data_IF_168336151537
#
_entry.id   IF_168336151537
#
_cell.length_a   1.000
_cell.length_b   1.000
_cell.length_c   1.000
_cell.angle_alpha   90.00
_cell.angle_beta   90.00
_cell.angle_gamma   90.00
#
_symmetry.space_group_name_H-M   'P 1'
#
loop_
_entity.id
_entity.type
_entity.pdbx_description
1 polymer ?
#
# COMPACT_ATOMS: atom_id res chain seq x y z
N UNK A 1 -7.27 -72.60 28.13
CA UNK A 1 -6.33 -71.20 28.33
C UNK A 1 -6.33 -70.78 26.79
N UNK A 2 -7.43 -69.78 26.74
CA UNK A 2 -7.69 -69.04 25.52
C UNK A 2 -6.31 -67.73 25.75
N UNK A 3 -5.43 -67.69 25.35
CA UNK A 3 -4.75 -66.71 25.09
C UNK A 3 -4.64 -65.35 23.52
N UNK A 4 -6.03 -64.31 24.26
CA UNK A 4 -6.25 -63.76 23.20
C UNK A 4 -4.99 -62.43 23.17
N UNK A 5 -4.15 -62.92 22.11
CA UNK A 5 -2.99 -62.10 21.80
C UNK A 5 -3.83 -60.50 21.38
N UNK A 6 -4.17 -59.64 22.28
CA UNK A 6 -4.56 -58.32 21.41
C UNK A 6 -3.35 -57.48 20.95
N UNK A 7 -3.14 -57.41 19.10
CA UNK A 7 -2.11 -57.38 18.92
C UNK A 7 -2.47 -55.31 18.73
N UNK A 8 -1.82 -54.43 19.85
CA UNK A 8 -2.00 -53.42 19.76
C UNK A 8 -1.22 -52.48 18.44
N UNK A 9 -1.88 -51.98 17.77
CA UNK A 9 -2.13 -51.05 16.63
C UNK A 9 -1.08 -50.15 17.12
N UNK A 10 -0.06 -49.40 17.59
CA UNK A 10 0.76 -48.41 17.63
C UNK A 10 0.55 -47.90 15.98
N UNK A 11 -0.46 -46.47 16.31
CA UNK A 11 0.08 -45.81 15.18
C UNK A 11 0.67 -45.05 15.30
N UNK A 12 2.29 -44.51 15.32
CA UNK A 12 3.07 -43.97 14.62
C UNK A 12 2.75 -42.86 13.53
N UNK A 13 1.76 -41.86 14.15
CA UNK A 13 2.19 -40.52 13.54
C UNK A 13 3.23 -39.73 12.93
N UNK A 14 3.53 -40.18 11.24
CA UNK A 14 4.65 -39.05 11.07
C UNK A 14 4.42 -37.80 11.16
N UNK A 15 5.33 -36.61 11.95
CA UNK A 15 5.05 -35.47 11.78
C UNK A 15 5.09 -35.13 10.27
N UNK A 16 4.26 -34.77 9.60
CA UNK A 16 4.69 -34.35 7.74
C UNK A 16 5.10 -32.63 8.10
N UNK A 17 5.97 -32.09 7.72
CA UNK A 17 6.74 -31.51 7.72
C UNK A 17 5.48 -30.43 6.64
N UNK A 18 4.68 -29.70 7.45
CA UNK A 18 3.62 -28.39 6.93
C UNK A 18 4.31 -27.03 7.30
N UNK A 19 3.82 -26.13 6.44
CA UNK A 19 4.11 -24.68 6.14
C UNK A 19 3.29 -24.00 7.12
N UNK A 20 3.95 -23.57 8.14
CA UNK A 20 3.01 -22.61 9.10
C UNK A 20 2.75 -21.44 8.73
N UNK A 21 1.57 -20.78 7.87
CA UNK A 21 0.75 -19.81 7.33
C UNK A 21 0.10 -18.48 8.82
N UNK A 22 0.84 -17.23 8.78
CA UNK A 22 -0.17 -16.50 10.09
C UNK A 22 -0.46 -15.25 9.06
N UNK A 23 -1.51 -15.21 8.75
CA UNK A 23 -1.82 -14.13 7.77
C UNK A 23 -1.58 -12.95 8.78
N UNK A 24 -1.00 -11.73 8.29
CA UNK A 24 -0.53 -10.65 8.99
C UNK A 24 -1.48 -9.17 8.25
N UNK A 25 -2.14 -9.51 6.96
CA UNK A 25 -3.17 -8.54 6.71
C UNK A 25 -3.93 -9.17 6.26
N UNK A 26 -5.17 -9.65 6.97
CA UNK A 26 -6.31 -10.23 6.01
C UNK A 26 -7.56 -8.96 4.98
N UNK A 27 -7.33 -9.75 3.70
CA UNK A 27 -8.50 -9.06 2.78
C UNK A 27 -9.74 -9.98 2.36
N UNK A 28 -10.66 -9.02 2.57
CA UNK A 28 -11.71 -9.83 2.10
C UNK A 28 -12.01 -9.82 0.00
N UNK A 29 -11.83 -11.32 -0.17
CA UNK A 29 -12.31 -10.55 -1.53
C UNK A 29 -12.84 -11.90 -2.31
N UNK A 30 -13.83 -11.42 -4.04
CA UNK A 30 -14.37 -12.65 -4.11
C UNK A 30 -13.73 -13.74 -4.78
N UNK A 31 -12.35 -13.27 -5.45
CA UNK A 31 -11.51 -14.48 -6.13
C UNK A 31 -10.25 -14.13 -4.92
N UNK A 32 -9.93 -15.57 -5.03
CA UNK A 32 -8.59 -15.84 -3.88
C UNK A 32 -7.90 -16.49 -5.00
N UNK A 33 -6.32 -17.06 -4.57
CA UNK A 33 -5.32 -17.72 -5.71
C UNK A 33 -5.52 -18.82 -5.43
N UNK A 34 -5.29 -19.51 -7.31
CA UNK A 34 -5.84 -20.88 -7.30
C UNK A 34 -4.33 -21.34 -7.88
N UNK A 35 -4.35 -22.53 -7.74
CA UNK A 35 -2.96 -23.46 -8.68
C UNK A 35 -3.64 -23.33 -10.27
N UNK A 36 -1.96 -22.53 -11.10
CA UNK A 36 -2.59 -22.48 -12.50
C UNK A 36 -2.02 -20.95 -12.36
N UNK A 37 -2.93 -19.82 -11.22
CA UNK A 37 -2.67 -18.41 -11.56
C UNK A 37 -1.50 -17.80 -11.86
N UNK A 38 -1.22 -17.48 -12.55
CA UNK A 38 -0.64 -16.21 -12.45
C UNK A 38 -0.03 -15.04 -11.89
N UNK A 39 0.59 -15.15 -10.53
CA UNK A 39 0.65 -14.13 -9.50
C UNK A 39 1.84 -13.19 -9.58
N UNK A 40 1.94 -12.31 -8.88
CA UNK A 40 2.97 -10.71 -8.87
C UNK A 40 2.41 -11.00 -7.04
N UNK A 41 3.74 -11.18 -6.69
CA UNK A 41 4.11 -11.49 -5.23
C UNK A 41 5.31 -10.05 -4.95
N UNK A 42 5.13 -9.38 -3.91
CA UNK A 42 6.53 -8.79 -3.02
C UNK A 42 6.43 -9.73 -2.07
N UNK A 43 8.27 -9.66 -1.62
CA UNK A 43 8.44 -10.51 -0.12
C UNK A 43 9.74 -9.80 0.63
N UNK A 44 9.82 -10.49 1.57
CA UNK A 44 11.68 -10.69 2.15
C UNK A 44 11.33 -12.02 2.69
N UNK A 45 12.65 -12.52 2.28
CA UNK A 45 13.23 -13.61 3.05
C UNK A 45 14.17 -14.04 4.11
N UNK A 46 13.82 -14.11 5.38
CA UNK A 46 14.80 -14.24 6.48
C UNK A 46 15.38 -16.09 7.00
N UNK A 47 16.30 -15.80 7.39
CA UNK A 47 16.91 -17.04 8.27
C UNK A 47 15.79 -16.68 9.76
N UNK A 48 16.07 -17.62 10.73
CA UNK A 48 15.68 -17.87 11.97
C UNK A 48 16.52 -16.71 12.50
N UNK A 49 17.61 -16.77 12.55
CA UNK A 49 18.90 -15.74 13.10
C UNK A 49 18.46 -13.96 12.61
N UNK A 50 17.75 -14.03 11.61
CA UNK A 50 17.26 -12.63 11.57
C UNK A 50 18.20 -12.41 10.24
N UNK A 51 18.95 -13.22 9.70
CA UNK A 51 19.44 -12.58 8.65
C UNK A 51 18.20 -12.42 7.55
N UNK A 52 18.54 -11.52 6.43
CA UNK A 52 18.01 -11.21 5.40
C UNK A 52 18.51 -12.38 4.24
N UNK A 53 18.07 -12.90 3.70
CA UNK A 53 19.50 -13.68 2.76
C UNK A 53 17.99 -13.31 0.99
N UNK A 54 17.06 -12.83 0.98
CA UNK A 54 16.44 -12.60 -0.28
C UNK A 54 15.37 -11.31 0.13
N UNK A 55 15.10 -10.47 -1.28
CA UNK A 55 14.22 -9.57 -0.85
C UNK A 55 13.53 -8.64 -2.41
N UNK A 56 12.33 -8.45 -2.51
CA UNK A 56 11.81 -8.28 -3.99
C UNK A 56 11.56 -6.64 -3.79
N UNK A 57 11.76 -6.37 -2.46
CA UNK A 57 11.72 -4.05 -2.62
C UNK A 57 12.68 -3.55 -3.02
N UNK A 58 13.79 -4.31 -3.02
CA UNK A 58 15.12 -3.39 -3.74
C UNK A 58 15.09 -3.73 -5.36
N UNK A 59 13.70 -4.09 -5.76
CA UNK A 59 13.74 -4.63 -7.43
C UNK A 59 12.38 -4.79 -7.63
N UNK A 60 12.30 -5.32 -9.17
CA UNK A 60 10.93 -5.28 -9.39
C UNK A 60 10.14 -6.65 -8.69
N UNK A 61 9.04 -6.37 -8.25
CA UNK A 61 7.91 -8.13 -7.97
C UNK A 61 8.09 -9.03 -8.55
N UNK A 62 7.93 -10.32 -7.82
CA UNK A 62 8.48 -11.77 -8.56
C UNK A 62 7.34 -12.29 -8.80
N UNK A 63 7.41 -12.48 -10.39
CA UNK A 63 5.69 -13.22 -10.82
C UNK A 63 6.19 -14.52 -11.26
N UNK A 64 5.60 -15.36 -10.98
CA UNK A 64 5.28 -17.01 -11.30
C UNK A 64 4.03 -17.61 -11.21
N UNK A 65 3.92 -18.73 -11.78
CA UNK A 65 2.36 -19.56 -11.68
C UNK A 65 2.43 -20.36 -10.55
N UNK A 66 1.40 -20.47 -9.69
CA UNK A 66 1.42 -20.93 -9.11
C UNK A 66 0.82 -22.01 -8.95
N UNK A 67 1.36 -23.55 -8.22
CA UNK A 67 1.04 -24.48 -7.75
C UNK A 67 1.88 -25.39 -8.97
N UNK A 68 2.62 -25.11 -9.76
CA UNK A 68 3.37 -25.82 -10.77
C UNK A 68 4.89 -26.09 -10.30
N UNK A 69 4.69 -26.10 -9.02
CA UNK A 69 6.91 -26.31 -9.11
C UNK A 69 8.17 -25.41 -9.43
N UNK A 70 7.60 -24.63 -9.97
CA UNK A 70 8.31 -23.17 -10.18
C UNK A 70 9.26 -22.65 -8.90
N UNK A 71 8.31 -23.32 -7.80
CA UNK A 71 9.29 -22.25 -6.40
C UNK A 71 9.18 -23.07 -5.60
N UNK A 72 9.36 -22.81 -4.39
CA UNK A 72 9.77 -24.13 -3.39
C UNK A 72 8.42 -24.47 -2.98
N UNK A 73 8.71 -25.63 -2.55
CA UNK A 73 7.00 -26.18 -2.46
C UNK A 73 6.27 -25.58 -1.34
N UNK A 74 7.05 -25.17 -0.14
CA UNK A 74 6.57 -24.02 0.39
C UNK A 74 5.48 -23.03 0.67
N UNK A 75 6.12 -22.21 -1.10
CA UNK A 75 5.45 -21.14 -1.68
C UNK A 75 4.04 -21.96 -2.53
N UNK A 76 4.20 -23.01 -2.91
CA UNK A 76 2.85 -23.44 -3.69
C UNK A 76 1.98 -23.54 -2.65
N UNK A 77 2.23 -23.77 -1.45
CA UNK A 77 1.27 -24.33 -0.22
C UNK A 77 0.83 -23.18 0.58
N UNK A 78 1.72 -22.20 0.81
CA UNK A 78 1.17 -21.10 1.53
C UNK A 78 0.83 -20.11 0.75
N UNK A 79 0.82 -20.27 -0.42
CA UNK A 79 0.22 -19.07 -0.89
C UNK A 79 -1.33 -19.18 -1.55
N UNK A 80 -1.77 -20.46 -1.85
CA UNK A 80 -2.76 -20.64 -2.18
C UNK A 80 -4.48 -19.69 -1.06
N UNK A 81 -5.35 -19.99 -1.86
CA UNK A 81 -6.66 -18.93 -1.31
C UNK A 81 -6.21 -17.85 -0.57
N UNK A 82 -5.53 -16.54 -1.03
CA UNK A 82 -5.08 -15.61 -0.76
C UNK A 82 -5.45 -14.17 -1.66
N UNK A 83 -5.98 -13.47 -0.81
CA UNK A 83 -6.83 -12.03 -1.82
C UNK A 83 -5.93 -11.29 -1.97
N UNK A 84 -6.03 -10.54 -3.33
CA UNK A 84 -4.83 -9.70 -3.52
C UNK A 84 -5.13 -8.31 -2.26
N UNK A 85 -3.67 -8.15 -2.43
CA UNK A 85 -3.12 -7.24 -1.25
C UNK A 85 -3.27 -7.50 0.70
N UNK A 86 -3.68 -8.84 0.50
CA UNK A 86 -3.10 -9.87 1.51
C UNK A 86 -1.61 -9.77 1.83
N UNK A 87 -1.56 -9.82 3.12
CA UNK A 87 -0.07 -10.11 3.46
C UNK A 87 -0.02 -11.61 4.95
N UNK A 88 0.99 -11.95 4.56
CA UNK A 88 1.47 -13.70 5.38
C UNK A 88 2.77 -13.32 5.45
N UNK A 89 2.92 -14.09 7.19
CA UNK A 89 4.33 -14.99 7.17
C UNK A 89 4.17 -16.21 6.54
N UNK A 90 5.09 -16.64 6.57
CA UNK A 90 5.13 -18.36 6.17
C UNK A 90 6.58 -18.73 6.94
N UNK A 91 6.29 -19.52 7.39
CA UNK A 91 7.73 -20.43 8.32
C UNK A 91 7.59 -21.87 7.22
N UNK A 92 8.56 -22.08 6.10
CA UNK A 92 8.75 -23.09 5.67
C UNK A 92 9.93 -23.97 6.25
N UNK A 93 9.48 -25.24 6.53
CA UNK A 93 10.32 -26.01 7.07
C UNK A 93 12.07 -26.41 6.07
N UNK A 94 13.05 -26.79 6.14
CA UNK A 94 13.82 -26.88 5.18
C UNK A 94 13.55 -27.93 3.99
N UNK A 95 12.85 -29.18 4.46
CA UNK A 95 12.39 -30.42 3.56
C UNK A 95 11.72 -29.53 2.67
N UNK A 96 10.85 -28.35 2.47
CA UNK A 96 9.49 -27.88 1.88
C UNK A 96 10.23 -26.67 1.38
N UNK A 97 11.82 -26.13 1.26
CA UNK A 97 12.42 -25.21 0.76
C UNK A 97 13.62 -25.93 -0.10
N UNK A 98 14.72 -25.66 0.56
CA UNK A 98 16.15 -26.02 -0.32
C UNK A 98 16.49 -27.66 0.41
N UNK A 99 15.77 -28.04 1.39
CA UNK A 99 16.36 -29.72 1.69
C UNK A 99 18.08 -29.40 2.31
N UNK A 100 18.45 -30.66 2.45
CA UNK A 100 19.45 -30.90 2.67
C UNK A 100 20.71 -30.66 1.58
N UNK A 101 20.48 -30.30 0.03
CA UNK A 101 21.09 -29.72 -0.97
C UNK A 101 21.79 -28.93 -0.63
N UNK A 102 21.19 -28.06 -0.70
CA UNK A 102 21.91 -26.33 -1.21
C UNK A 102 21.61 -25.56 0.48
N UNK A 103 22.38 -24.52 0.92
CA UNK A 103 22.45 -24.11 1.65
C UNK A 103 22.09 -22.17 1.02
N UNK A 104 21.32 -21.44 1.96
CA UNK A 104 21.25 -20.50 1.48
C UNK A 104 21.78 -19.20 2.99
N UNK A 105 22.65 -17.73 2.19
CA UNK A 105 22.93 -17.02 3.15
C UNK A 105 24.24 -17.34 4.51
N UNK A 106 23.75 -17.48 6.20
CA UNK A 106 24.91 -18.15 6.61
C UNK A 106 24.47 -19.70 6.81
N UNK A 107 23.24 -20.22 6.57
CA UNK A 107 23.00 -21.80 6.61
C UNK A 107 22.95 -22.52 5.87
N UNK A 108 23.50 -23.35 6.31
CA UNK A 108 24.24 -24.82 4.94
C UNK A 108 23.55 -25.42 4.23
N UNK A 109 22.38 -26.09 5.36
CA UNK A 109 21.36 -27.75 5.23
C UNK A 109 20.45 -27.28 5.68
N UNK A 110 19.07 -28.08 5.57
CA UNK A 110 17.84 -28.07 5.72
C UNK A 110 17.41 -26.91 6.74
N UNK A 111 17.62 -25.51 6.12
CA UNK A 111 17.45 -24.04 7.03
C UNK A 111 15.57 -24.19 6.65
N UNK A 112 15.13 -23.64 8.22
CA UNK A 112 14.04 -23.06 7.82
C UNK A 112 13.97 -21.88 7.77
N UNK A 113 13.21 -21.35 6.89
CA UNK A 113 12.81 -20.04 5.87
C UNK A 113 11.64 -19.48 6.59
N UNK A 114 11.78 -18.02 6.98
CA UNK A 114 10.86 -17.30 7.38
C UNK A 114 10.45 -16.61 6.10
N UNK A 115 9.53 -16.18 5.63
CA UNK A 115 8.70 -15.06 4.25
C UNK A 115 7.73 -14.47 5.09
N UNK A 116 8.14 -12.89 5.06
CA UNK A 116 7.36 -12.29 4.53
C UNK A 116 6.64 -11.81 3.18
N UNK A 117 5.32 -12.35 2.95
CA UNK A 117 4.58 -11.96 1.30
C UNK A 117 3.86 -10.86 1.22
N UNK A 118 3.56 -9.97 -0.23
CA UNK A 118 2.58 -9.76 0.16
C UNK A 118 1.53 -9.78 -1.27
N UNK A 119 0.65 -10.26 -1.66
CA UNK A 119 0.18 -10.29 -2.88
C UNK A 119 -0.46 -8.91 -3.99
N UNK A 120 0.20 -8.91 -4.68
CA UNK A 120 0.29 -7.46 -5.50
C UNK A 120 -0.86 -7.71 -6.95
N UNK A 121 -0.85 -8.87 -7.43
CA UNK A 121 -2.04 -9.17 -8.47
C UNK A 121 -2.20 -10.43 -9.15
N UNK A 122 -3.41 -10.82 -9.41
CA UNK A 122 -3.84 -12.04 -10.27
C UNK A 122 -3.50 -11.42 -11.50
N UNK A 123 -2.81 -12.23 -12.65
CA UNK A 123 -3.16 -12.11 -13.81
C UNK A 123 -5.21 -11.84 -14.49
N UNK A 124 -5.38 -11.12 -14.84
CA UNK A 124 -6.76 -10.98 -15.25
C UNK A 124 -7.83 -10.67 -14.32
N UNK A 125 -7.59 -9.94 -12.97
CA UNK A 125 -8.26 -9.83 -11.68
C UNK A 125 -8.10 -8.46 -11.55
N UNK A 126 -9.05 -7.85 -11.21
CA UNK A 126 -8.62 -6.42 -11.09
C UNK A 126 -8.47 -6.33 -9.46
N UNK A 127 -7.51 -5.65 -8.73
CA UNK A 127 -7.77 -5.21 -7.58
C UNK A 127 -8.90 -4.67 -7.31
N UNK A 128 -9.31 -5.42 -6.30
CA UNK A 128 -10.82 -4.48 -5.70
C UNK A 128 -10.29 -3.46 -4.43
N UNK A 129 -9.76 -2.36 -4.85
CA UNK A 129 -9.61 -1.58 -4.10
C UNK A 129 -10.24 -1.45 -2.47
N UNK A 130 -9.97 -1.57 -1.51
CA UNK A 130 -10.66 -1.27 -0.37
C UNK A 130 -11.40 -0.37 -0.61
N UNK A 131 -13.12 -0.82 -0.41
CA UNK A 131 -13.99 0.91 -0.04
C UNK A 131 -13.30 0.75 1.36
N UNK A 132 -13.17 2.18 1.51
CA UNK A 132 -12.85 2.41 2.60
C UNK A 132 -14.26 2.96 2.97
N UNK A 133 -14.82 2.31 3.81
CA UNK A 133 -15.97 2.40 4.92
C UNK A 133 -16.08 4.00 5.37
N UNK A 134 -16.74 4.54 4.50
CA UNK A 134 -16.87 6.29 4.96
C UNK A 134 -17.30 6.23 6.48
N UNK A 135 -15.98 6.80 7.58
CA UNK A 135 -16.17 6.93 8.84
C UNK A 135 -14.96 7.44 9.54
N UNK A 136 -14.81 8.62 8.82
CA UNK A 136 -14.31 10.06 10.14
C UNK A 136 -13.29 10.82 9.19
N UNK A 137 -13.95 11.92 9.48
CA UNK A 137 -13.54 13.31 8.44
C UNK A 137 -12.07 13.50 9.15
N UNK A 138 -11.04 14.02 8.13
CA UNK A 138 -10.14 14.47 7.87
C UNK A 138 -9.73 15.90 7.30
N UNK A 139 -10.26 16.95 7.51
CA UNK A 139 -10.04 18.07 6.70
C UNK A 139 -8.83 18.22 6.66
N UNK A 140 -7.53 17.66 5.80
CA UNK A 140 -6.39 18.54 5.84
C UNK A 140 -6.18 19.49 4.92
N UNK A 141 -6.41 20.95 5.36
CA UNK A 141 -6.39 21.88 4.18
C UNK A 141 -4.84 22.27 4.33
N UNK A 142 -5.02 21.94 2.52
CA UNK A 142 -3.19 22.35 2.08
C UNK A 142 -3.44 23.67 1.39
N UNK A 143 -3.26 24.43 2.05
CA UNK A 143 -3.00 25.93 1.58
C UNK A 143 -1.52 25.69 0.65
N UNK A 144 -1.82 26.15 0.38
CA UNK A 144 -0.21 25.90 -1.17
C UNK A 144 -0.46 27.26 -1.87
N UNK A 145 0.45 28.08 -0.48
CA UNK A 145 1.07 29.94 -1.03
C UNK A 145 1.84 29.29 -2.14
N UNK A 146 1.23 29.81 -3.38
CA UNK A 146 2.21 30.19 -4.39
C UNK A 146 3.01 31.37 -4.65
N UNK A 147 4.07 31.29 -4.52
CA UNK A 147 5.10 32.82 -4.15
C UNK A 147 5.42 33.03 -5.76
N UNK A 148 4.75 34.32 -6.24
CA UNK A 148 4.87 35.34 -7.03
C UNK A 148 6.67 36.18 -7.39
N UNK A 149 7.41 35.06 -8.61
CA UNK A 149 8.66 35.38 -8.79
C UNK A 149 8.18 36.20 -10.22
N UNK A 150 8.03 38.24 -9.91
CA UNK A 150 7.66 38.57 -11.18
C UNK A 150 8.97 39.50 -11.55
N UNK A 151 9.37 38.88 -12.46
CA UNK A 151 10.66 39.41 -13.39
C UNK A 151 10.10 40.80 -14.21
N UNK A 152 11.03 41.75 -13.86
CA UNK A 152 10.98 42.87 -15.11
C UNK A 152 11.08 42.53 -16.65
N UNK A 153 10.41 43.54 -17.40
CA UNK A 153 11.14 44.10 -18.48
C UNK A 153 9.92 45.04 -19.25
N UNK A 154 9.70 46.07 -19.15
CA UNK A 154 9.42 47.64 -20.09
C UNK A 154 9.47 46.69 -21.98
N UNK A 155 7.58 47.41 -22.62
CA UNK A 155 8.30 47.59 -23.81
C UNK A 155 7.18 48.15 -24.12
N UNK A 156 6.98 49.21 -24.45
CA UNK A 156 6.07 50.32 -25.08
C UNK A 156 5.18 49.94 -26.10
N UNK A 157 4.06 50.56 -26.94
CA UNK A 157 3.61 51.58 -27.70
C UNK A 157 2.20 50.26 -28.62
N UNK A 158 1.19 50.99 -29.06
CA UNK A 158 0.48 51.76 -29.66
C UNK A 158 -0.70 50.74 -30.37
N UNK A 159 -1.86 51.02 -30.55
CA UNK A 159 -3.33 50.93 -31.48
C UNK A 159 -4.17 49.99 -31.32
N UNK A 160 -5.30 50.29 -30.91
CA UNK A 160 -6.24 50.52 -32.08
C UNK A 160 -6.51 49.20 -32.38
N UNK A 161 -7.69 48.79 -32.08
CA UNK A 161 -8.95 48.38 -33.14
C UNK A 161 -10.31 47.87 -32.07
N UNK A 162 -11.48 48.48 -32.12
CA UNK A 162 -12.93 47.95 -32.04
C UNK A 162 -13.32 46.92 -32.89
N UNK A 163 -13.64 45.52 -32.33
CA UNK A 163 -15.26 45.02 -32.99
C UNK A 163 -16.11 44.54 -31.91
N UNK A 164 -17.10 45.54 -31.99
CA UNK A 164 -18.40 44.73 -31.08
C UNK A 164 -18.96 43.68 -32.25
N UNK A 165 -19.69 42.77 -31.98
CA UNK A 165 -20.96 42.20 -32.65
C UNK A 165 -21.17 40.62 -31.63
N UNK A 166 -22.13 40.33 -30.96
CA UNK A 166 -23.34 40.78 -31.20
C UNK A 166 -24.19 39.71 -31.85
N UNK A 167 -24.95 38.55 -30.67
CA UNK A 167 -25.93 37.76 -30.93
C UNK A 167 -26.57 37.49 -29.83
N UNK A 168 -28.00 37.93 -29.18
CA UNK A 168 -29.32 37.78 -29.20
C UNK A 168 -29.51 36.80 -28.35
N UNK A 169 -30.58 37.32 -27.72
CA UNK A 169 -30.89 37.08 -26.54
C UNK A 169 -32.34 35.91 -26.72
N UNK A 170 -32.65 35.38 -25.36
CA UNK A 170 -34.00 33.84 -25.85
C UNK A 170 -34.91 34.59 -23.98
N UNK A 171 -35.54 35.25 -23.79
CA UNK A 171 -36.23 35.35 -22.98
C UNK A 171 -37.12 34.14 -22.80
N UNK A 172 -37.33 33.54 -21.84
CA UNK A 172 -38.78 33.06 -21.06
C UNK A 172 -38.81 33.24 -19.62
N UNK A 173 -39.90 33.85 -18.82
CA UNK A 173 -40.41 33.56 -17.73
C UNK A 173 -40.87 32.92 -17.16
N UNK A 174 -40.55 32.59 -15.97
CA UNK A 174 -41.76 31.82 -15.11
C UNK A 174 -41.35 32.00 -13.46
N UNK A 175 -42.57 32.62 -13.15
CA UNK A 175 -43.28 32.87 -12.09
C UNK A 175 -42.11 33.47 -11.03
N UNK A 176 -42.78 34.63 -10.49
CA UNK A 176 -42.77 35.89 -9.78
C UNK A 176 -42.29 35.35 -8.13
N UNK A 177 -41.05 36.31 -8.04
CA UNK A 177 -40.90 36.99 -6.88
C UNK A 177 -39.84 37.63 -7.15
N UNK A 178 -39.89 38.90 -6.69
CA UNK A 178 -38.52 39.74 -6.74
C UNK A 178 -38.30 40.01 -5.60
N UNK A 179 -36.69 39.55 -5.31
CA UNK A 179 -35.98 39.62 -4.33
C UNK A 179 -34.66 40.48 -4.51
N UNK A 180 -34.28 41.90 -4.48
CA UNK A 180 -33.12 42.01 -4.18
C UNK A 180 -32.17 42.02 -3.05
N UNK A 181 -31.30 41.56 -2.64
CA UNK A 181 -30.25 40.90 -1.83
C UNK A 181 -29.04 42.64 -2.11
N UNK A 182 -28.51 43.30 -1.75
CA UNK A 182 -27.49 44.71 -1.75
C UNK A 182 -26.48 43.81 -0.87
N UNK A 183 -25.45 43.46 -1.54
CA UNK A 183 -24.44 43.70 -0.87
C UNK A 183 -24.12 44.78 -0.38
N UNK A 184 -23.67 44.70 0.95
CA UNK A 184 -23.21 45.81 1.68
C UNK A 184 -21.88 45.61 2.16
N UNK A 185 -20.53 45.93 2.02
CA UNK A 185 -19.39 45.73 2.36
C UNK A 185 -19.52 46.50 3.92
N UNK A 186 -18.99 45.97 5.00
CA UNK A 186 -18.66 46.51 6.32
C UNK A 186 -17.44 46.10 6.54
N UNK A 187 -16.21 46.91 6.70
CA UNK A 187 -15.24 46.79 7.18
C UNK A 187 -15.61 47.34 8.77
N UNK A 188 -14.38 46.60 10.10
CA UNK A 188 -13.93 46.59 11.14
C UNK A 188 -14.02 45.40 12.12
N UNK A 189 -13.46 45.90 13.08
CA UNK A 189 -11.84 46.11 13.27
C UNK A 189 -11.35 45.73 14.75
N UNK A 190 -10.26 45.60 15.15
CA UNK A 190 -9.76 45.44 16.28
C UNK A 190 -9.37 43.81 16.93
N UNK A 191 -8.43 44.22 17.53
CA UNK A 191 -7.18 44.69 18.29
C UNK A 191 -6.46 43.81 18.99
N UNK A 192 -5.10 44.98 19.03
CA UNK A 192 -3.90 44.61 20.12
C UNK A 192 -4.07 43.89 21.15
N UNK A 193 -3.59 43.08 21.90
CA UNK A 193 -2.39 43.36 23.35
C UNK A 193 -1.82 42.49 23.82
N UNK A 194 -0.32 42.28 24.36
CA UNK A 194 0.17 42.07 24.95
C UNK A 194 1.14 40.58 24.74
N UNK A 195 2.28 40.50 25.24
CA UNK A 195 3.52 41.15 25.40
C UNK A 195 4.39 40.14 25.60
N UNK A 196 6.08 39.94 24.74
CA UNK A 196 7.06 40.61 25.20
C UNK A 196 7.53 39.19 26.55
N UNK A 197 8.70 38.34 26.07
CA UNK A 197 9.76 38.08 26.44
C UNK A 197 10.46 37.67 25.69
N UNK A 198 12.20 38.29 25.57
CA UNK A 198 13.22 37.51 25.92
C UNK A 198 13.37 36.30 25.37
N UNK A 199 14.09 35.89 24.76
CA UNK A 199 15.73 35.43 24.96
C UNK A 199 16.81 35.55 24.33
N UNK A 200 17.97 36.03 24.02
CA UNK A 200 19.22 35.63 24.56
C UNK A 200 20.41 34.80 23.14
N UNK A 201 20.85 35.76 22.59
CA UNK A 201 21.99 35.27 22.07
C UNK A 201 22.70 33.21 21.63
N UNK A 202 22.99 32.78 20.60
CA UNK A 202 24.63 32.37 20.50
C UNK A 202 24.23 32.40 19.17
N UNK A 203 25.76 33.47 18.40
CA UNK A 203 26.95 33.01 18.23
C UNK A 203 27.84 32.61 17.92
N UNK A 204 28.24 33.33 16.72
CA UNK A 204 29.32 32.56 16.18
C UNK A 204 29.50 31.85 15.39
N UNK A 205 30.03 31.95 13.56
CA UNK A 205 31.39 32.34 13.12
C UNK A 205 31.59 32.90 11.68
N UNK A 206 32.70 33.50 11.95
CA UNK A 206 32.94 34.83 10.67
C UNK A 206 34.55 33.66 9.92
N UNK A 207 34.37 34.04 8.85
CA UNK A 207 35.43 33.61 7.93
C UNK A 207 36.80 33.59 8.63
#
# INVERSE_FOLDING_TARGET
MHVSLLLGLLATSALAAEVTIDVTNAVECTRKTQAGDYITVNYRGTLENGEEFDSSYNRAPFQFTLGKGQVIQGWDQGLLNMCIGEKRKLTIPGSLAYGSSRGIGSCKTDCTLLFDTELLGIKGVAKEEPTKEAGEEHEHEHEHEHEEGEATVSARQSGLDHVILGFAGLLFVVSGTLFFIRARNAKRAGKSIFGGDKYETVGQHTA
#
